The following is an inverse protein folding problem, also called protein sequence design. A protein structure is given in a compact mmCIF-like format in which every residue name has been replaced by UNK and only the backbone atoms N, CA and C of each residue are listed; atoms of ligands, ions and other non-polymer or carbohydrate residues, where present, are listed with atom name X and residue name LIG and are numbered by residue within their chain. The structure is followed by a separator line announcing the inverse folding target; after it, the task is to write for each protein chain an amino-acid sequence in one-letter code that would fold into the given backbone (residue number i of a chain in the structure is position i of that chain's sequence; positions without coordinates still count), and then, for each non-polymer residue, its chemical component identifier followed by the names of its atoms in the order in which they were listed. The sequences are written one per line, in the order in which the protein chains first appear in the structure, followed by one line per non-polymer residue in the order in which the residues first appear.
data_IF_304993651193
#
_entry.id   IF_304993651193
#
_cell.length_a   1.000
_cell.length_b   1.000
_cell.length_c   1.000
_cell.angle_alpha   90.00
_cell.angle_beta   90.00
_cell.angle_gamma   90.00
#
_symmetry.space_group_name_H-M   'P 1'
#
loop_
_entity.id
_entity.type
_entity.pdbx_description
1 polymer ?
#
# COMPACT_ATOMS: atom_id res chain seq x y z
N UNK A 1 -4.70 -0.25 -0.13
CA UNK A 1 -3.47 0.12 0.58
C UNK A 1 -3.00 -1.22 1.10
N UNK A 2 -3.03 -2.44 0.73
CA UNK A 2 -2.57 -3.24 1.14
C UNK A 2 -0.85 -3.81 0.76
N UNK A 3 -0.55 -3.15 -0.48
CA UNK A 3 0.79 -3.17 -1.22
C UNK A 3 1.63 -2.45 -0.09
N UNK A 4 1.40 -1.43 1.14
CA UNK A 4 2.39 -1.69 1.73
C UNK A 4 2.67 -2.78 2.91
N UNK A 5 1.87 -3.56 3.46
CA UNK A 5 2.31 -4.75 3.93
C UNK A 5 2.52 -5.87 2.89
N UNK A 6 2.04 -5.85 1.91
CA UNK A 6 2.64 -6.64 1.09
C UNK A 6 3.85 -6.82 0.63
N UNK A 7 4.53 -5.43 0.36
CA UNK A 7 5.94 -5.14 0.10
C UNK A 7 6.98 -5.87 0.97
N UNK A 8 6.26 -4.96 2.24
CA UNK A 8 7.10 -5.69 3.39
C UNK A 8 7.28 -7.22 3.82
N UNK A 9 6.35 -8.25 3.20
CA UNK A 9 5.93 -9.01 3.38
C UNK A 9 6.83 -10.35 2.08
N UNK A 10 6.72 -9.35 1.17
CA UNK A 10 7.67 -9.72 -0.33
C UNK A 10 9.00 -9.73 0.11
N UNK A 11 9.26 -8.70 0.92
CA UNK A 11 10.75 -8.44 0.96
C UNK A 11 11.34 -9.58 2.14
N UNK A 12 10.93 -10.17 3.02
CA UNK A 12 11.21 -10.69 4.34
C UNK A 12 11.36 -11.96 3.32
N UNK A 13 10.00 -12.69 2.65
CA UNK A 13 10.08 -13.68 2.49
C UNK A 13 10.97 -13.92 1.32
N UNK A 14 11.36 -12.97 0.48
CA UNK A 14 12.76 -13.32 -0.63
C UNK A 14 11.87 -13.18 -2.07
N UNK A 15 10.65 -13.41 -2.01
CA UNK A 15 9.79 -12.91 -3.12
C UNK A 15 9.99 -11.92 -4.44
N UNK A 16 10.91 -11.05 -3.73
CA UNK A 16 11.45 -9.96 -4.54
C UNK A 16 12.31 -8.97 -3.50
N UNK A 17 13.54 -9.12 -4.45
CA UNK A 17 14.68 -8.41 -3.87
C UNK A 17 15.07 -7.50 -3.30
N UNK A 18 14.26 -6.22 -4.02
CA UNK A 18 14.66 -4.76 -4.37
C UNK A 18 13.87 -3.85 -5.33
N UNK A 19 14.23 -2.91 -5.28
CA UNK A 19 13.26 -1.78 -6.26
C UNK A 19 13.31 -2.24 -7.13
N UNK A 20 14.43 -2.18 -7.75
CA UNK A 20 14.53 -2.72 -9.26
C UNK A 20 14.23 -4.00 -9.91
N UNK A 21 14.15 -5.14 -8.97
CA UNK A 21 13.62 -6.71 -9.38
C UNK A 21 12.53 -6.65 -9.74
N UNK A 22 12.55 -7.41 -11.16
CA UNK A 22 11.31 -7.11 -12.14
C UNK A 22 11.01 -8.01 -11.95
N UNK A 23 9.64 -8.75 -12.90
CA UNK A 23 8.82 -9.57 -12.89
C UNK A 23 8.58 -8.99 -13.98
N UNK A 24 8.65 -10.07 -14.96
CA UNK A 24 8.12 -10.63 -16.51
C UNK A 24 6.96 -10.27 -16.59
N UNK A 25 5.98 -9.60 -17.50
CA UNK A 25 5.11 -9.06 -18.45
C UNK A 25 4.44 -10.62 -18.70
N UNK A 26 3.31 -10.83 -18.64
CA UNK A 26 2.63 -11.96 -18.65
C UNK A 26 1.55 -12.04 -20.37
N UNK A 27 2.23 -10.47 -20.72
CA UNK A 27 1.50 -10.33 -22.24
C UNK A 27 -0.10 -10.27 -22.35
N UNK A 28 -0.75 -10.22 -21.16
CA UNK A 28 -1.84 -10.05 -21.51
C UNK A 28 -2.61 -8.55 -21.26
N UNK A 29 -2.94 -8.16 -22.10
CA UNK A 29 -3.49 -6.30 -22.35
C UNK A 29 -4.66 -6.22 -21.25
N UNK A 30 -4.73 -5.34 -20.45
CA UNK A 30 -5.21 -5.04 -19.38
C UNK A 30 -5.62 -3.01 -19.78
N UNK A 31 -6.87 -3.00 -18.84
CA UNK A 31 -7.30 -1.59 -19.38
C UNK A 31 -5.97 -0.40 -18.50
N UNK A 32 -5.41 -0.75 -18.12
CA UNK A 32 -4.54 0.26 -17.53
C UNK A 32 -3.00 0.11 -18.00
N UNK A 33 -2.77 0.85 -19.21
CA UNK A 33 -1.41 0.74 -20.16
C UNK A 33 -0.25 0.49 -19.41
N UNK A 34 0.08 1.56 -18.03
CA UNK A 34 0.93 0.92 -17.81
C UNK A 34 1.28 -0.15 -16.56
N UNK A 35 0.35 -1.34 -16.57
CA UNK A 35 0.44 -2.65 -16.47
C UNK A 35 0.70 -3.63 -17.60
N UNK A 36 0.86 -3.03 -18.72
CA UNK A 36 1.39 -3.71 -19.83
C UNK A 36 2.34 -3.67 -20.75
N UNK A 37 3.57 -3.69 -19.53
CA UNK A 37 5.13 -4.18 -19.81
C UNK A 37 5.86 -4.75 -18.34
N UNK A 38 6.80 -5.25 -18.48
CA UNK A 38 7.66 -5.89 -17.29
C UNK A 38 7.27 -4.47 -15.86
N UNK A 39 7.56 -5.38 -15.12
CA UNK A 39 7.33 -4.23 -13.92
C UNK A 39 8.41 -4.54 -12.72
N UNK A 40 9.28 -3.22 -12.56
CA UNK A 40 9.82 -3.56 -10.93
C UNK A 40 8.99 -3.12 -9.86
N UNK A 41 9.44 -3.29 -8.66
CA UNK A 41 8.48 -3.40 -7.59
C UNK A 41 8.51 -1.62 -7.54
N UNK A 42 9.15 -0.72 -7.36
CA UNK A 42 8.99 0.19 -7.78
C UNK A 42 8.18 1.05 -8.92
N UNK A 43 7.70 0.25 -9.64
CA UNK A 43 7.03 0.99 -10.49
C UNK A 43 5.62 0.38 -10.62
N UNK A 44 5.41 -1.67 -9.98
CA UNK A 44 4.22 -1.92 -9.52
C UNK A 44 3.62 -1.11 -8.56
N UNK A 45 4.68 -1.00 -7.40
CA UNK A 45 3.88 0.20 -6.06
C UNK A 45 2.88 1.53 -6.63
N UNK A 46 4.29 2.05 -7.46
CA UNK A 46 3.89 3.91 -7.72
C UNK A 46 2.63 3.27 -9.07
N UNK A 47 2.01 2.41 -9.91
CA UNK A 47 1.12 2.29 -10.40
C UNK A 47 -0.04 1.70 -10.10
N UNK A 48 0.09 0.74 -9.02
CA UNK A 48 -1.15 0.14 -7.90
C UNK A 48 -0.99 -1.18 -8.96
N UNK A 49 0.24 -2.00 -10.03
CA UNK A 49 0.16 -3.04 -10.57
C UNK A 49 -0.38 -4.09 -9.81
N UNK A 50 -1.80 -4.86 -9.92
CA UNK A 50 -2.56 -5.66 -9.50
C UNK A 50 -1.75 -7.05 -9.59
N UNK A 51 -1.45 -7.52 -11.10
CA UNK A 51 -0.73 -8.06 -11.75
C UNK A 51 0.75 -9.17 -10.95
N UNK A 52 1.01 -7.95 -10.58
CA UNK A 52 2.85 -7.98 -9.90
C UNK A 52 2.51 -8.17 -8.75
N UNK A 53 1.55 -7.60 -7.81
CA UNK A 53 1.03 -8.17 -6.74
C UNK A 53 0.50 -9.56 -6.49
N UNK A 54 -0.42 -9.76 -7.64
CA UNK A 54 -0.79 -11.59 -7.10
C UNK A 54 0.05 -12.37 -7.56
N UNK A 55 1.35 -12.05 -8.29
CA UNK A 55 2.29 -12.93 -8.56
C UNK A 55 3.58 -12.93 -7.54
N UNK A 56 3.40 -12.09 -6.45
CA UNK A 56 3.99 -12.15 -5.35
C UNK A 56 3.75 -12.91 -4.48
N UNK A 57 2.26 -12.70 -4.08
CA UNK A 57 1.25 -13.68 -3.60
C UNK A 57 1.32 -14.86 -3.71
N UNK A 58 1.49 -15.25 -4.94
CA UNK A 58 1.34 -16.92 -5.24
C UNK A 58 2.57 -17.50 -5.32
N UNK A 59 3.75 -16.62 -5.18
CA UNK A 59 5.20 -16.54 -4.47
C UNK A 59 5.21 -17.25 -2.67
N UNK A 60 4.51 -15.92 -2.32
CA UNK A 60 4.50 -16.45 -0.71
C UNK A 60 3.93 -17.24 0.19
N UNK A 61 2.38 -17.60 -0.65
CA UNK A 61 1.78 -18.20 -0.41
C UNK A 61 1.32 -17.64 0.93
N UNK A 62 -0.65 -18.70 0.97
CA UNK A 62 -1.44 -18.23 1.32
C UNK A 62 -1.55 -18.55 3.38
N UNK A 63 -0.51 -19.27 3.94
CA UNK A 63 -0.05 -19.73 4.94
C UNK A 63 1.50 -18.58 5.21
N UNK A 64 2.00 -18.28 4.95
CA UNK A 64 2.84 -17.45 5.23
C UNK A 64 2.16 -15.71 5.39
N UNK A 65 0.81 -15.40 4.67
CA UNK A 65 0.40 -14.11 4.40
C UNK A 65 -0.54 -14.35 5.60
N UNK A 66 -1.15 -15.44 6.51
CA UNK A 66 -1.99 -15.64 7.63
C UNK A 66 -0.65 -15.34 9.07
N UNK A 67 0.63 -16.16 8.75
CA UNK A 67 1.44 -16.33 9.80
C UNK A 67 1.68 -14.64 9.77
N UNK A 68 2.02 -13.72 8.56
CA UNK A 68 2.27 -12.01 8.62
C UNK A 68 1.22 -11.19 9.37
N UNK A 69 -0.13 -11.53 8.41
CA UNK A 69 -1.44 -10.23 8.97
C UNK A 69 -1.60 -10.56 10.50
N UNK A 70 -1.16 -11.89 11.50
CA UNK A 70 -1.49 -12.31 12.32
C UNK A 70 -0.25 -11.19 12.99
N UNK A 71 1.39 -11.29 12.80
CA UNK A 71 2.08 -10.75 13.25
C UNK A 71 2.58 -9.20 13.09
N UNK A 72 1.35 -8.75 12.33
CA UNK A 72 1.32 -7.27 12.15
C UNK A 72 -0.18 -7.01 12.78
N UNK A 73 -0.74 -7.30 12.97
CA UNK A 73 -2.05 -7.43 13.88
C UNK A 73 -2.99 -6.32 12.96
N UNK A 74 -2.83 -6.92 11.65
CA UNK A 74 -3.25 -6.16 10.38
C UNK A 74 -4.91 -6.34 10.16
N UNK A 75 -5.61 -5.04 10.31
CA UNK A 75 -7.20 -5.68 10.05
C UNK A 75 -7.74 -6.65 11.39
N UNK A 76 -8.56 -7.10 10.00
CA UNK A 76 -9.32 -8.74 11.24
C UNK A 76 -8.51 -9.98 11.30
N UNK A 77 -7.01 -9.65 9.94
CA UNK A 77 -5.99 -10.51 10.00
C UNK A 77 -6.66 -11.83 8.99
N UNK A 78 -7.79 -11.66 8.56
CA UNK A 78 -8.00 -12.53 7.24
C UNK A 78 -7.46 -13.02 5.97
N UNK A 79 -6.74 -13.82 5.56
CA UNK A 79 -6.09 -13.89 4.26
C UNK A 79 -6.47 -15.05 3.52
N UNK A 80 -7.40 -15.21 2.39
CA UNK A 80 -7.93 -15.88 1.68
C UNK A 80 -9.73 -15.67 1.49
N UNK A 81 -10.18 -16.59 0.74
CA UNK A 81 -9.98 -17.86 0.35
C UNK A 81 -8.74 -17.54 -1.17
N UNK A 82 -9.03 -16.93 -1.67
CA UNK A 82 -8.12 -16.80 -2.60
C UNK A 82 -6.68 -15.95 -2.36
N UNK A 83 -5.72 -16.72 -2.84
CA UNK A 83 -4.23 -16.47 -2.33
C UNK A 83 -3.74 -14.73 -2.95
N UNK A 84 -4.52 -14.86 -4.19
CA UNK A 84 -4.16 -13.64 -5.18
C UNK A 84 -5.31 -11.93 -5.04
N UNK A 85 -6.26 -12.60 -4.56
CA UNK A 85 -6.92 -11.75 -4.10
C UNK A 85 -7.93 -11.41 -2.73
N UNK A 86 -7.40 -12.20 -1.82
CA UNK A 86 -8.09 -11.52 -0.65
C UNK A 86 -8.45 -10.26 -0.27
N UNK A 87 -6.95 -9.23 -0.60
CA UNK A 87 -7.08 -7.87 -0.69
C UNK A 87 -8.02 -6.86 -1.48
N UNK A 88 -8.59 -7.68 -2.99
CA UNK A 88 -9.28 -6.77 -4.02
C UNK A 88 -11.00 -7.52 -3.73
N UNK A 89 -11.18 -8.55 -3.45
CA UNK A 89 -12.43 -8.75 -3.25
C UNK A 89 -12.62 -9.69 -1.94
N UNK A 90 -11.85 -9.78 -1.55
CA UNK A 90 -11.69 -10.73 0.08
C UNK A 90 -11.96 -10.21 1.36
N UNK A 91 -11.96 -11.32 2.29
CA UNK A 91 -12.64 -10.74 3.29
C UNK A 91 -11.12 -10.25 4.60
N UNK A 92 -10.48 -9.72 3.82
CA UNK A 92 -9.41 -9.24 4.52
C UNK A 92 -9.91 -7.41 4.82
N UNK A 93 -10.23 -7.09 6.03
CA UNK A 93 -10.92 -5.53 6.08
C UNK A 93 -10.21 -4.89 7.54
N UNK A 94 -10.14 -3.58 7.22
CA UNK A 94 -9.34 -2.86 8.12
C UNK A 94 -9.97 -1.48 8.58
N UNK A 95 -10.43 -1.04 9.50
CA UNK A 95 -10.59 0.66 9.82
C UNK A 95 -9.41 1.25 9.65
N UNK A 96 -9.54 2.51 9.56
CA UNK A 96 -8.49 3.71 9.07
C UNK A 96 -7.63 3.92 10.34
N UNK A 97 -7.90 3.99 11.95
CA UNK A 97 -7.21 3.75 12.97
C UNK A 97 -6.27 2.39 13.20
N UNK A 98 -7.00 1.39 12.64
CA UNK A 98 -5.81 0.29 12.30
C UNK A 98 -5.24 0.74 11.11
N UNK A 99 -5.21 1.33 9.92
CA UNK A 99 -4.44 2.16 9.33
C UNK A 99 -2.91 2.70 9.89
N UNK A 100 -3.63 3.99 10.71
CA UNK A 100 -2.83 4.66 11.72
C UNK A 100 -1.54 3.74 12.38
N UNK A 101 -2.27 2.68 13.04
CA UNK A 101 -1.19 2.24 14.09
C UNK A 101 -0.71 1.50 13.43
N UNK A 102 -0.90 0.06 12.24
CA UNK A 102 0.30 0.10 11.14
C UNK A 102 1.26 1.07 10.95
N UNK A 103 0.85 2.17 10.32
CA UNK A 103 1.83 2.63 9.77
C UNK A 103 2.84 3.67 10.75
N UNK A 104 2.14 3.77 12.03
CA UNK A 104 3.13 3.96 13.48
C UNK A 104 4.13 3.19 13.41
N UNK A 105 3.48 1.89 13.36
CA UNK A 105 4.64 0.68 14.04
C UNK A 105 5.41 0.39 12.59
N UNK A 106 4.94 0.45 11.62
CA UNK A 106 5.92 0.67 10.59
C UNK A 106 7.12 1.99 10.22
N UNK A 107 6.57 2.68 10.76
CA UNK A 107 7.35 3.73 10.81
C UNK A 107 9.07 3.87 11.54
N UNK A 108 8.39 3.34 12.81
CA UNK A 108 8.87 3.10 13.98
C UNK A 108 9.98 1.92 13.84
N UNK A 109 9.87 1.30 12.97
CA UNK A 109 10.53 -0.31 12.97
C UNK A 109 10.24 -1.10 13.66
N UNK A 110 8.99 -1.28 14.15
CA UNK A 110 8.48 -2.06 15.50
C UNK A 110 8.14 -3.61 15.27
N UNK A 111 7.51 -4.19 13.70
CA UNK A 111 7.95 -5.26 13.42
C UNK A 111 8.67 -6.22 13.34
N UNK A 112 8.85 -6.90 12.80
CA UNK A 112 10.22 -8.08 12.84
C UNK A 112 10.78 -8.54 11.05
N UNK A 113 10.65 -7.14 10.47
CA UNK A 113 11.67 -7.06 9.12
C UNK A 113 12.60 -6.84 9.69
N UNK A 114 13.92 -7.10 8.08
CA UNK A 114 14.49 -6.81 8.11
C UNK A 114 15.19 -5.25 8.27
N UNK A 115 15.62 -4.42 8.56
CA UNK A 115 16.23 -2.88 8.45
C UNK A 115 15.95 -2.42 7.06
N UNK A 116 17.20 -3.05 6.25
CA UNK A 116 16.53 -3.06 4.29
C UNK A 116 14.87 -2.96 4.16
N UNK A 117 14.29 -3.59 4.52
CA UNK A 117 13.00 -4.09 4.02
C UNK A 117 12.31 -2.37 4.12
N UNK A 118 12.09 -2.33 5.80
CA UNK A 118 12.09 -0.56 5.50
C UNK A 118 12.17 0.36 4.73
N UNK A 119 13.44 0.73 4.68
CA UNK A 119 14.34 1.02 4.16
C UNK A 119 13.55 1.64 2.66
N UNK A 120 13.67 0.43 2.02
CA UNK A 120 12.98 0.10 0.33
C UNK A 120 11.54 0.37 0.38
N UNK A 121 10.67 -0.13 1.54
CA UNK A 121 9.33 0.57 1.70
C UNK A 121 9.09 1.75 1.57
N UNK A 122 10.34 2.92 2.53
CA UNK A 122 9.90 4.31 2.49
C UNK A 122 10.72 4.52 1.25
N UNK A 123 11.45 4.57 0.43
CA UNK A 123 11.86 4.92 -0.83
C UNK A 123 10.57 4.70 -1.92
N UNK A 124 10.01 3.68 -2.09
CA UNK A 124 8.87 3.64 -2.90
C UNK A 124 7.19 4.32 -2.67
N UNK A 125 7.19 4.55 -1.05
CA UNK A 125 6.24 4.83 -0.49
C UNK A 125 6.20 7.06 -0.69
N UNK A 126 7.63 7.25 -1.16
CA UNK A 126 7.89 8.73 -1.20
C UNK A 126 6.93 9.75 -2.30
N UNK A 127 6.12 10.22 -2.46
CA UNK A 127 5.10 10.80 -3.28
C UNK A 127 5.55 12.11 -3.41
N UNK A 128 5.75 12.86 -2.64
CA UNK A 128 6.11 14.26 -2.67
C UNK A 128 7.75 14.34 -2.07
N UNK A 129 8.38 15.78 -2.32
CA UNK A 129 9.58 16.24 -1.56
C UNK A 129 9.86 17.64 -1.36
N UNK A 130 9.76 18.63 -0.83
CA UNK A 130 10.27 19.67 -0.97
C UNK A 130 10.86 19.78 0.47
N UNK A 131 11.41 21.40 0.58
CA UNK A 131 12.30 21.72 1.75
C UNK A 131 11.75 21.39 2.88
N UNK A 132 10.39 21.59 2.90
CA UNK A 132 9.61 22.03 4.14
C UNK A 132 8.97 20.29 4.32
N UNK A 133 9.03 19.28 3.56
CA UNK A 133 8.28 17.83 3.69
C UNK A 133 8.51 17.22 2.98
N UNK A 134 8.53 15.94 3.50
CA UNK A 134 8.62 14.94 2.78
C UNK A 134 7.59 13.87 2.97
N UNK A 135 6.33 13.85 1.76
CA UNK A 135 5.13 13.30 2.06
C UNK A 135 5.15 11.91 1.06
N UNK A 136 5.41 10.62 2.66
CA UNK A 136 5.18 9.28 1.85
C UNK A 136 3.65 8.43 1.56
N UNK A 137 3.40 7.94 0.64
CA UNK A 137 1.61 7.80 0.70
C UNK A 137 1.11 6.36 -0.25
N UNK A 138 0.16 6.14 0.05
CA UNK A 138 -0.05 4.90 -1.27
C UNK A 138 -2.02 5.29 -1.25
N UNK A 139 -2.06 5.15 -2.09
CA UNK A 139 -3.61 4.79 -2.55
C UNK A 139 -4.32 3.52 -2.82
N UNK A 140 -5.29 3.25 -2.30
CA UNK A 140 -6.01 2.38 -2.44
C UNK A 140 -7.21 2.44 -2.82
N UNK A 141 -7.86 1.34 -3.89
CA UNK A 141 -9.37 1.41 -4.25
C UNK A 141 -10.10 -0.06 -4.03
N UNK A 142 -11.28 -0.31 -3.28
CA UNK A 142 -12.33 -1.40 -3.51
C UNK A 142 -12.61 -0.98 -4.81
N UNK A 143 -12.68 -1.28 -5.96
CA UNK A 143 -13.96 -1.22 -6.69
C UNK A 143 -14.24 -2.42 -7.26
N UNK A 144 -14.09 -3.42 -6.77
CA UNK A 144 -14.29 -4.59 -7.13
C UNK A 144 -15.81 -5.17 -5.72
N UNK A 145 -16.08 -4.38 -4.79
CA UNK A 145 -16.92 -4.19 -3.91
C UNK A 145 -18.00 -3.67 -4.24
N UNK A 146 -19.38 -4.07 -3.34
CA UNK A 146 -20.35 -3.47 -3.50
C UNK A 146 -20.36 -2.16 -3.73
N UNK A 147 -19.63 -1.74 -2.50
CA UNK A 147 -19.62 -0.66 -2.32
C UNK A 147 -18.65 -0.31 -2.30
N UNK A 148 -17.91 0.72 -3.33
CA UNK A 148 -16.38 1.12 -3.38
C UNK A 148 -15.91 1.97 -2.87
N UNK A 149 -14.87 1.75 -2.12
CA UNK A 149 -14.37 2.07 -1.04
C UNK A 149 -12.69 3.19 -1.56
N UNK A 150 -12.41 4.11 -1.95
CA UNK A 150 -11.19 4.83 -2.35
C UNK A 150 -9.95 4.82 -0.96
N UNK A 151 -8.97 4.71 -0.46
CA UNK A 151 -8.30 5.05 0.59
C UNK A 151 -6.89 6.04 -0.32
N UNK A 152 -6.67 7.08 0.82
CA UNK A 152 -5.21 6.58 1.01
C UNK A 152 -4.83 7.48 1.76
N UNK A 153 -3.67 6.45 2.65
CA UNK A 153 -2.84 6.32 4.02
C UNK A 153 -1.52 6.77 3.69
N UNK A 154 -1.11 7.45 4.99
CA UNK A 154 0.52 7.52 4.71
C UNK A 154 1.21 8.34 6.34
N UNK A 155 2.03 9.03 5.42
CA UNK A 155 2.89 9.54 6.81
C UNK A 155 3.58 10.90 5.99
N UNK A 156 3.68 12.24 6.84
CA UNK A 156 4.28 13.55 6.13
C UNK A 156 5.16 13.93 7.29
N UNK A 157 6.92 13.74 6.90
CA UNK A 157 7.51 14.28 7.90
C UNK A 157 7.74 15.79 7.87
N UNK A 158 7.28 16.72 8.71
CA UNK A 158 7.35 18.08 8.65
C UNK A 158 8.04 18.79 9.71
N UNK A 159 8.59 19.82 9.45
CA UNK A 159 8.68 20.59 10.90
C UNK A 159 9.77 19.94 12.03
N UNK A 160 10.53 18.73 11.89
CA UNK A 160 11.00 18.05 12.37
C UNK A 160 10.09 16.73 13.70
N UNK A 161 8.41 16.78 12.75
CA UNK A 161 7.93 15.85 13.13
C UNK A 161 7.31 14.82 12.16
N UNK A 162 6.43 14.01 12.61
CA UNK A 162 6.03 13.13 11.66
C UNK A 162 4.41 13.02 12.05
N UNK A 163 3.73 12.98 10.98
CA UNK A 163 2.01 12.80 11.15
C UNK A 163 1.45 12.04 10.24
N UNK A 164 0.48 11.13 10.93
CA UNK A 164 -0.05 9.72 9.91
C UNK A 164 -1.24 10.57 9.63
N UNK A 165 -1.30 9.84 8.68
CA UNK A 165 -3.11 9.99 7.91
C UNK A 165 -3.46 8.82 7.33
N UNK A 166 -5.34 8.36 7.70
CA UNK A 166 -5.53 7.39 6.73
C UNK A 166 -7.03 8.18 6.43
N UNK A 167 -7.41 8.04 5.23
CA UNK A 167 -8.27 8.55 4.60
C UNK A 167 -9.13 7.72 3.66
N UNK A 168 -10.39 7.76 4.06
CA UNK A 168 -11.33 6.76 3.29
C UNK A 168 -12.59 7.33 3.15
N UNK A 169 -12.92 7.05 1.76
CA UNK A 169 -14.43 7.63 1.44
C UNK A 169 -15.19 6.62 0.31
N UNK A 170 -16.56 6.45 0.45
CA UNK A 170 -17.15 5.58 -0.73
C UNK A 170 -16.95 6.69 -2.26
N UNK A 171 -17.15 5.62 -2.85
CA UNK A 171 -16.70 5.69 -4.77
C UNK A 171 -18.08 5.94 -4.75
N UNK A 172 -19.10 6.92 -5.34
CA UNK A 172 -20.33 6.76 -6.01
C UNK A 172 -20.39 7.38 -7.45
N UNK A 173 -19.22 7.99 -8.02
CA UNK A 173 -19.06 8.44 -8.98
C UNK A 173 -17.55 7.97 -9.68
N UNK A 174 -16.91 7.85 -10.79
CA UNK A 174 -15.42 7.81 -11.73
C UNK A 174 -14.59 9.34 -11.11
N UNK A 175 -14.99 10.21 -10.76
CA UNK A 175 -14.19 11.45 -10.35
C UNK A 175 -13.98 11.28 -8.95
N UNK A 176 -14.64 10.17 -8.02
CA UNK A 176 -14.60 10.35 -6.53
C UNK A 176 -13.22 9.77 -6.16
N UNK A 177 -12.55 9.17 -7.06
CA UNK A 177 -11.04 8.26 -6.61
C UNK A 177 -10.20 9.84 -6.53
N UNK A 178 -10.42 10.93 -6.91
CA UNK A 178 -9.38 11.95 -6.93
C UNK A 178 -9.68 12.90 -5.48
N UNK A 179 -10.36 12.82 -4.53
CA UNK A 179 -11.27 13.58 -3.56
C UNK A 179 -9.96 12.82 -2.49
N UNK A 180 -9.77 11.69 -2.40
CA UNK A 180 -8.67 10.78 -1.38
C UNK A 180 -7.60 11.09 -0.92
N UNK A 181 -7.05 12.13 -2.07
CA UNK A 181 -5.90 12.72 -2.36
C UNK A 181 -6.16 14.23 -1.50
N UNK A 182 -7.53 14.56 -2.61
CA UNK A 182 -7.29 16.56 -2.08
C UNK A 182 -7.82 16.55 -0.57
N UNK A 183 -8.73 15.94 -0.02
CA UNK A 183 -9.06 15.77 1.19
C UNK A 183 -8.27 15.48 2.55
N UNK A 184 -7.34 14.77 2.10
CA UNK A 184 -5.88 14.97 2.92
C UNK A 184 -4.99 16.41 2.78
N UNK A 185 -4.67 16.60 1.84
CA UNK A 185 -3.85 17.59 1.22
C UNK A 185 -4.60 18.63 1.58
N UNK A 186 -5.88 18.94 1.89
CA UNK A 186 -6.68 20.13 2.65
C UNK A 186 -6.48 20.24 3.71
N UNK A 187 -6.73 18.44 4.48
CA UNK A 187 -6.41 18.56 6.17
C UNK A 187 -4.81 19.36 6.87
N UNK A 188 -3.94 18.53 5.62
CA UNK A 188 -2.82 19.04 6.16
C UNK A 188 -2.45 20.50 5.99
N UNK A 189 -2.58 21.05 4.75
CA UNK A 189 -2.68 22.79 4.70
C UNK A 189 -3.74 23.41 6.09
N UNK A 190 -4.68 22.81 6.13
CA UNK A 190 -5.55 23.62 7.13
C UNK A 190 -4.87 23.96 8.59
N UNK A 191 -4.08 22.68 8.70
CA UNK A 191 -3.47 22.19 10.08
C UNK A 191 -2.12 22.65 9.86
N UNK A 192 -1.94 23.56 9.22
CA UNK A 192 -0.12 24.24 8.67
C UNK A 192 0.77 23.48 9.16
N UNK A 193 0.63 21.81 8.80
CA UNK A 193 1.83 20.77 8.49
C UNK A 193 2.54 21.10 7.29
N UNK A 194 1.74 21.70 6.13
CA UNK A 194 2.42 21.62 4.81
C UNK A 194 2.06 23.07 4.30
#
# INVERSE_FOLDING_TARGET
TFKIPNTLIALEEGAIRGLNDTIKWDGLKRSIDDWNKDQSLKSAFKYSCVWFYQELARRIGLQKYTFWLNKLEYGNRIAGPGIDDFWLQGDIKISARQQITFLKKTYFKEYPFKAKNYDILKKIMLVDSTDHYKLYAKTGWGARLQTQVGWYVGYIESKGRVWFFAANLVIRKEEDPRFRKELVLAALKDLKII
#
